data_IF_270178933070
#
_entry.id   IF_270178933070
#
_cell.length_a   1.000
_cell.length_b   1.000
_cell.length_c   1.000
_cell.angle_alpha   90.00
_cell.angle_beta   90.00
_cell.angle_gamma   90.00
#
_symmetry.space_group_name_H-M   'P 1'
#
loop_
_entity.id
_entity.type
_entity.pdbx_description
1 polymer ?
#
# COMPACT_ATOMS: atom_id res chain seq x y z
N UNK A 1 18.11 12.22 5.55
CA UNK A 1 16.72 12.73 5.15
C UNK A 1 15.53 12.93 5.83
N UNK A 2 15.21 13.84 6.48
CA UNK A 2 14.17 13.98 7.59
C UNK A 2 12.59 13.08 6.41
N UNK A 3 11.82 12.21 6.88
CA UNK A 3 10.68 11.66 6.19
C UNK A 3 9.48 12.41 5.95
N UNK A 4 9.45 13.43 6.84
CA UNK A 4 7.97 14.23 6.35
C UNK A 4 8.95 15.27 4.97
N UNK A 5 10.03 15.43 5.06
CA UNK A 5 9.82 16.36 3.76
C UNK A 5 10.42 15.31 2.54
N UNK A 6 10.74 14.21 2.40
CA UNK A 6 10.33 13.21 1.56
C UNK A 6 8.99 13.15 1.06
N UNK A 7 8.30 12.86 2.59
CA UNK A 7 6.61 12.31 2.01
C UNK A 7 5.91 14.05 1.20
N UNK A 8 6.39 15.16 1.61
CA UNK A 8 6.44 16.66 1.29
C UNK A 8 6.49 17.03 -0.52
N UNK A 9 8.13 16.09 -0.62
CA UNK A 9 8.26 15.73 -2.08
C UNK A 9 7.60 15.47 -3.02
N UNK A 10 6.89 13.91 -2.56
CA UNK A 10 6.39 13.08 -2.82
C UNK A 10 5.05 13.85 -3.70
N UNK A 11 4.17 14.05 -2.77
CA UNK A 11 2.98 14.77 -2.39
C UNK A 11 3.11 15.61 -3.83
N UNK A 12 4.57 16.45 -3.40
CA UNK A 12 4.95 17.97 -5.11
C UNK A 12 4.38 16.97 -6.22
N UNK A 13 5.80 16.03 -6.65
CA UNK A 13 5.71 15.42 -7.39
C UNK A 13 4.22 14.93 -8.32
N UNK A 14 2.95 14.07 -7.33
CA UNK A 14 1.86 13.85 -7.46
C UNK A 14 1.42 15.10 -7.79
N UNK A 15 1.10 16.06 -7.26
CA UNK A 15 0.69 16.83 -7.86
C UNK A 15 1.01 17.46 -9.34
N UNK A 16 2.05 17.56 -9.63
CA UNK A 16 3.11 17.94 -11.04
C UNK A 16 2.18 16.59 -11.98
N UNK A 17 2.26 15.64 -11.70
CA UNK A 17 2.02 14.69 -12.45
C UNK A 17 0.50 14.67 -12.75
N UNK A 18 -0.57 14.71 -12.06
CA UNK A 18 -1.83 15.37 -12.20
C UNK A 18 -2.17 16.59 -13.24
N UNK A 19 -1.06 17.54 -12.72
CA UNK A 19 -1.56 18.26 -13.97
C UNK A 19 -1.22 18.29 -15.22
N UNK A 20 -0.06 17.53 -15.45
CA UNK A 20 0.29 17.16 -16.86
C UNK A 20 -0.61 16.08 -17.37
N UNK A 21 -1.35 15.20 -16.90
CA UNK A 21 -2.55 14.75 -17.23
C UNK A 21 -3.90 15.05 -17.60
N UNK A 22 -4.15 16.08 -16.40
CA UNK A 22 -5.19 17.08 -16.90
C UNK A 22 -4.37 17.83 -18.22
N UNK A 23 -3.64 18.31 -18.45
CA UNK A 23 -3.28 19.37 -19.42
C UNK A 23 -3.21 18.43 -20.48
N UNK A 24 -2.51 17.47 -20.95
CA UNK A 24 -2.43 16.39 -21.78
C UNK A 24 -4.39 16.02 -22.24
N UNK A 25 -4.69 15.57 -21.09
CA UNK A 25 -6.31 14.74 -21.72
C UNK A 25 -7.34 15.92 -22.31
N UNK A 26 -6.64 17.04 -21.99
CA UNK A 26 -7.69 18.69 -22.46
C UNK A 26 -7.25 18.84 -23.82
N UNK A 27 -5.66 18.77 -23.68
CA UNK A 27 -4.88 19.30 -24.98
C UNK A 27 -4.64 18.66 -25.92
N UNK A 28 -4.54 17.32 -25.78
CA UNK A 28 -4.77 16.52 -26.98
C UNK A 28 -5.68 16.32 -27.65
N UNK A 29 -7.35 16.62 -27.29
CA UNK A 29 -8.61 16.84 -28.41
C UNK A 29 -8.73 17.91 -29.16
N UNK A 30 -8.22 19.08 -27.79
CA UNK A 30 -8.23 20.47 -28.51
C UNK A 30 -7.72 20.71 -29.79
N UNK A 31 -5.91 20.11 -29.58
CA UNK A 31 -5.30 20.20 -30.93
C UNK A 31 -5.97 19.67 -32.12
N UNK A 32 -6.27 18.32 -32.07
CA UNK A 32 -6.95 17.55 -33.11
C UNK A 32 -8.05 18.35 -33.89
N UNK A 33 -9.20 19.12 -33.05
CA UNK A 33 -10.27 19.70 -33.59
C UNK A 33 -9.55 21.40 -34.01
N UNK A 34 -8.24 21.84 -33.54
CA UNK A 34 -7.52 22.57 -34.08
C UNK A 34 -7.51 22.46 -35.58
N UNK A 35 -7.11 21.34 -35.85
CA UNK A 35 -6.25 20.83 -37.16
C UNK A 35 -6.92 20.57 -38.04
N UNK A 36 -8.22 20.50 -37.71
CA UNK A 36 -9.26 20.09 -38.83
C UNK A 36 -9.40 18.33 -39.22
N UNK A 37 -8.50 17.64 -38.65
CA UNK A 37 -8.52 16.50 -39.25
C UNK A 37 -9.57 15.64 -38.82
N UNK A 38 -10.55 14.77 -39.86
CA UNK A 38 -11.49 14.43 -39.37
C UNK A 38 -11.37 13.03 -39.84
N UNK A 39 -9.93 12.25 -40.22
CA UNK A 39 -9.73 10.69 -40.48
C UNK A 39 -10.03 10.17 -38.74
N UNK A 40 -10.80 9.10 -39.21
CA UNK A 40 -11.16 7.97 -38.20
C UNK A 40 -10.30 7.36 -37.59
N UNK A 41 -8.96 7.44 -38.29
CA UNK A 41 -7.79 6.53 -37.54
C UNK A 41 -7.26 7.62 -36.62
N UNK A 42 -6.98 9.10 -36.39
CA UNK A 42 -6.71 10.04 -35.65
C UNK A 42 -7.75 9.69 -34.55
N UNK A 43 -9.09 9.66 -34.57
CA UNK A 43 -10.24 9.64 -33.95
C UNK A 43 -10.00 8.42 -32.92
N UNK A 44 -9.49 7.46 -33.23
CA UNK A 44 -9.66 6.31 -32.43
C UNK A 44 -8.26 5.92 -32.05
N UNK A 45 -7.08 6.57 -32.67
CA UNK A 45 -5.62 6.81 -31.66
C UNK A 45 -5.59 7.72 -30.69
N UNK A 46 -6.56 9.13 -30.96
CA UNK A 46 -6.88 9.45 -29.91
C UNK A 46 -7.45 9.03 -28.62
N UNK A 47 -8.41 8.16 -28.98
CA UNK A 47 -9.57 7.54 -27.70
C UNK A 47 -8.48 6.79 -27.06
N UNK A 48 -7.71 6.00 -27.46
CA UNK A 48 -6.68 5.13 -26.76
C UNK A 48 -5.88 5.90 -26.16
N UNK A 49 -5.12 6.60 -26.74
CA UNK A 49 -4.68 7.62 -25.65
C UNK A 49 -5.13 7.71 -24.30
N UNK A 50 -6.44 8.25 -24.64
CA UNK A 50 -7.22 9.20 -23.38
C UNK A 50 -7.43 8.20 -22.75
N UNK A 51 -7.85 7.01 -22.67
CA UNK A 51 -7.93 5.57 -22.20
C UNK A 51 -6.57 5.27 -21.24
N UNK A 52 -5.29 5.18 -21.76
CA UNK A 52 -4.47 5.19 -21.22
C UNK A 52 -3.83 5.93 -20.22
N UNK A 53 -4.64 7.51 -20.51
CA UNK A 53 -4.18 8.62 -19.30
C UNK A 53 -4.88 8.08 -18.36
N UNK A 54 -6.28 8.20 -18.41
CA UNK A 54 -7.08 7.85 -17.54
C UNK A 54 -6.71 6.44 -16.61
N UNK A 55 -6.52 5.42 -17.33
CA UNK A 55 -5.82 3.98 -16.46
C UNK A 55 -4.41 4.50 -16.14
N UNK A 56 -3.69 5.34 -16.45
CA UNK A 56 -2.53 6.23 -15.55
C UNK A 56 -3.28 6.96 -14.44
N UNK A 57 -3.77 7.80 -14.48
CA UNK A 57 -4.14 8.28 -13.19
C UNK A 57 -4.71 7.85 -12.40
N UNK A 58 -5.46 6.30 -12.43
CA UNK A 58 -6.12 5.46 -11.85
C UNK A 58 -5.44 4.62 -10.73
N UNK A 59 -4.17 4.20 -11.63
CA UNK A 59 -3.36 3.30 -11.01
C UNK A 59 -2.70 4.27 -10.09
N UNK A 60 -2.30 5.40 -10.44
CA UNK A 60 -1.77 6.44 -9.46
C UNK A 60 -2.35 6.92 -8.09
N UNK A 61 -3.85 6.84 -8.24
CA UNK A 61 -4.70 7.17 -6.99
C UNK A 61 -4.68 5.75 -6.10
N UNK A 62 -4.74 4.73 -7.23
CA UNK A 62 -4.93 3.19 -5.92
C UNK A 62 -3.77 2.92 -5.53
N UNK A 63 -2.34 3.57 -6.06
CA UNK A 63 -0.85 2.92 -4.97
C UNK A 63 -1.13 4.16 -4.14
N UNK A 64 -1.39 5.24 -4.38
CA UNK A 64 -1.17 6.57 -3.19
C UNK A 64 -2.70 6.71 -2.05
N UNK A 65 -3.92 5.38 -2.42
CA UNK A 65 -4.94 5.10 -1.37
C UNK A 65 -4.76 4.56 0.04
N UNK A 66 -3.79 4.77 0.55
CA UNK A 66 -3.29 4.28 1.96
C UNK A 66 -4.17 5.19 2.78
N UNK A 67 -5.12 5.05 3.78
CA UNK A 67 -5.73 5.65 4.52
C UNK A 67 -5.43 4.60 5.95
N UNK A 68 -5.36 5.16 7.03
CA UNK A 68 -5.04 4.38 8.16
C UNK A 68 -5.16 5.73 9.34
N UNK A 69 -5.96 5.13 10.51
CA UNK A 69 -6.22 6.11 11.60
C UNK A 69 -5.92 5.35 13.04
N UNK A 70 -5.44 5.61 13.70
CA UNK A 70 -5.18 5.06 15.22
C UNK A 70 -6.14 5.63 15.99
N UNK A 71 -7.03 5.18 17.13
CA UNK A 71 -8.43 5.58 17.77
C UNK A 71 -8.23 4.03 18.93
N UNK A 72 -8.94 4.39 20.37
CA UNK A 72 -8.97 3.33 21.07
C UNK A 72 -8.58 2.39 21.32
N UNK A 73 -6.90 1.99 20.96
CA UNK A 73 -6.41 0.82 21.10
C UNK A 73 -6.81 0.08 19.60
N UNK A 74 -6.90 0.84 18.80
CA UNK A 74 -7.73 0.11 17.66
C UNK A 74 -6.73 0.66 16.46
N UNK A 75 -6.35 0.02 15.19
CA UNK A 75 -5.55 0.37 14.31
C UNK A 75 -6.31 0.36 12.93
N UNK A 76 -7.01 1.00 12.67
CA UNK A 76 -7.76 0.85 10.98
C UNK A 76 -6.97 1.34 9.82
N UNK A 77 -6.64 0.03 9.50
CA UNK A 77 -5.94 0.40 7.99
C UNK A 77 -6.56 0.22 7.06
N UNK A 78 -6.63 0.63 5.48
CA UNK A 78 -7.71 1.01 4.97
C UNK A 78 -8.96 -0.05 4.95
N UNK A 79 -9.22 -1.06 5.36
CA UNK A 79 -10.69 -1.73 5.79
C UNK A 79 -10.47 -2.79 6.54
N UNK A 80 -8.97 -2.42 7.16
CA UNK A 80 -8.51 -3.38 8.05
C UNK A 80 -8.81 -2.90 9.62
N UNK A 81 -9.12 -3.37 10.54
CA UNK A 81 -9.28 -3.22 12.18
C UNK A 81 -8.58 -4.14 12.88
N UNK A 82 -7.11 -3.70 13.35
CA UNK A 82 -6.66 -4.19 14.66
C UNK A 82 -6.66 -3.84 15.69
N UNK A 83 -6.95 -4.75 16.65
CA UNK A 83 -6.45 -4.45 17.89
C UNK A 83 -5.38 -4.52 18.01
N UNK A 84 -4.30 -3.39 18.73
CA UNK A 84 -3.10 -3.39 19.07
C UNK A 84 -2.57 -4.80 19.75
N UNK A 85 -3.40 -4.55 20.57
CA UNK A 85 -3.13 -6.42 21.72
C UNK A 85 -2.73 -7.77 21.40
N UNK A 86 -3.52 -7.75 19.57
CA UNK A 86 -3.47 -8.96 18.92
C UNK A 86 -2.40 -8.76 17.70
N UNK A 87 -2.01 -8.08 17.75
CA UNK A 87 -0.80 -7.87 16.69
C UNK A 87 0.54 -9.20 17.39
N UNK A 88 1.05 -9.61 16.74
CA UNK A 88 1.83 -11.00 16.75
C UNK A 88 3.09 -10.30 15.92
N UNK A 89 3.21 -10.57 14.93
CA UNK A 89 4.53 -10.20 14.36
C UNK A 89 4.19 -9.02 12.95
N UNK A 90 4.95 -8.37 12.86
CA UNK A 90 5.32 -7.09 12.14
C UNK A 90 6.49 -7.25 11.08
N UNK A 91 6.10 -7.60 9.65
CA UNK A 91 7.83 -7.64 9.23
C UNK A 91 7.51 -6.79 8.02
N UNK A 92 8.55 -6.48 7.40
CA UNK A 92 8.59 -5.42 6.11
C UNK A 92 9.54 -6.29 5.59
N UNK A 93 8.99 -6.89 3.76
CA UNK A 93 10.06 -7.32 3.05
C UNK A 93 10.14 -6.14 1.48
N UNK A 94 11.41 -6.15 1.76
CA UNK A 94 12.19 -5.19 0.67
C UNK A 94 11.90 -5.24 -0.82
N UNK A 95 11.45 -4.38 -1.71
CA UNK A 95 11.00 -4.56 -3.18
C UNK A 95 12.04 -4.08 -3.91
N UNK A 96 11.90 -4.07 -5.33
CA UNK A 96 13.04 -3.02 -6.12
C UNK A 96 12.71 -1.70 -5.27
N UNK A 97 11.76 -1.21 -5.55
CA UNK A 97 11.41 0.31 -5.71
C UNK A 97 10.63 0.58 -4.82
N UNK A 98 10.28 -0.47 -3.83
CA UNK A 98 8.82 0.12 -2.72
C UNK A 98 9.58 -0.96 -1.02
N UNK A 99 8.78 -1.28 -0.47
CA UNK A 99 8.51 -1.74 0.55
C UNK A 99 7.17 -2.39 0.83
N UNK A 100 6.87 -3.64 1.37
CA UNK A 100 5.58 -4.16 1.74
C UNK A 100 5.53 -4.17 3.04
N UNK A 101 4.70 -3.99 3.95
CA UNK A 101 4.18 -4.10 5.29
C UNK A 101 3.33 -5.38 5.52
N UNK A 102 3.78 -6.22 6.68
CA UNK A 102 3.02 -7.61 6.63
C UNK A 102 2.59 -7.73 8.01
N UNK A 103 1.67 -7.66 8.36
CA UNK A 103 0.93 -7.47 9.92
C UNK A 103 0.88 -8.98 9.78
N UNK A 104 0.62 -9.32 11.27
CA UNK A 104 -0.34 -11.13 11.81
C UNK A 104 -0.57 -10.68 13.06
N UNK A 105 -2.36 -10.73 12.81
CA UNK A 105 -2.38 -11.03 14.16
C UNK A 105 -3.24 -12.17 14.69
N UNK A 106 -3.46 -12.82 16.09
CA UNK A 106 -4.33 -13.56 16.08
C UNK A 106 -5.97 -13.54 16.12
N UNK A 107 -6.39 -12.52 15.95
CA UNK A 107 -8.02 -11.98 16.04
C UNK A 107 -8.48 -11.73 14.43
N UNK A 108 -9.07 -12.36 14.29
CA UNK A 108 -10.04 -11.91 12.85
C UNK A 108 -11.40 -11.15 13.24
N UNK A 109 -11.78 -9.95 13.19
CA UNK A 109 -12.69 -9.41 13.46
C UNK A 109 -13.07 -9.64 12.14
N UNK A 110 -14.39 -9.47 11.94
CA UNK A 110 -15.21 -9.48 10.17
C UNK A 110 -14.32 -8.27 9.29
N UNK A 111 -13.15 -8.40 8.85
CA UNK A 111 -12.72 -7.97 8.22
C UNK A 111 -12.20 -8.42 6.54
N UNK A 112 -12.84 -7.49 5.86
CA UNK A 112 -12.49 -8.50 4.49
C UNK A 112 -10.85 -8.03 4.02
N UNK A 113 -10.17 -7.25 4.55
CA UNK A 113 -8.34 -7.47 4.41
C UNK A 113 -7.86 -8.39 5.01
N UNK A 114 -8.21 -9.13 6.01
CA UNK A 114 -7.66 -10.30 7.09
C UNK A 114 -7.72 -11.37 6.65
N UNK A 115 -6.95 -12.13 6.15
CA UNK A 115 -6.64 -12.87 5.43
C UNK A 115 -6.00 -14.72 6.36
N UNK A 116 -6.52 -15.70 6.48
CA UNK A 116 -6.20 -16.87 7.05
C UNK A 116 -5.07 -17.17 6.39
N UNK A 117 -3.45 -17.40 7.50
CA UNK A 117 -2.63 -17.78 7.58
C UNK A 117 -2.60 -19.43 6.71
N UNK A 118 -2.16 -19.12 5.19
CA UNK A 118 -1.94 -20.45 4.62
C UNK A 118 -0.46 -21.23 3.88
N UNK A 119 -0.44 -22.10 3.95
CA UNK A 119 0.70 -23.01 3.39
C UNK A 119 1.83 -21.97 2.31
N UNK A 120 0.59 -21.65 1.46
CA UNK A 120 1.18 -21.00 -0.30
C UNK A 120 1.68 -19.10 0.20
N UNK A 121 1.01 -18.60 1.47
CA UNK A 121 1.50 -17.53 2.19
C UNK A 121 3.23 -18.02 2.92
N UNK A 122 2.91 -18.57 3.34
CA UNK A 122 4.89 -18.90 4.64
C UNK A 122 5.71 -19.57 3.53
N UNK A 123 5.52 -20.30 2.13
CA UNK A 123 5.89 -20.56 1.33
C UNK A 123 6.47 -19.27 0.78
N UNK A 124 5.55 -18.47 0.59
CA UNK A 124 6.09 -17.21 -0.01
C UNK A 124 7.27 -16.04 0.69
N UNK A 125 6.79 -16.04 1.63
CA UNK A 125 7.44 -15.63 2.93
C UNK A 125 7.82 -16.02 4.28
N UNK A 126 9.18 -16.84 3.72
CA UNK A 126 10.30 -17.78 4.84
C UNK A 126 10.82 -17.06 5.76
N UNK A 127 11.01 -15.97 5.64
CA UNK A 127 11.43 -15.21 7.17
C UNK A 127 10.19 -14.92 7.90
N UNK A 128 8.83 -14.62 7.50
CA UNK A 128 7.89 -14.37 8.04
C UNK A 128 7.36 -15.92 9.02
N UNK A 129 7.64 -16.95 7.75
CA UNK A 129 7.58 -18.48 8.49
C UNK A 129 8.65 -18.82 10.37
N UNK A 130 9.83 -18.42 9.82
CA UNK A 130 10.65 -18.46 11.19
C UNK A 130 10.68 -17.50 11.89
N UNK A 131 10.39 -16.40 11.91
CA UNK A 131 10.15 -15.59 12.90
C UNK A 131 8.60 -15.51 13.63
N UNK A 132 7.78 -16.41 12.92
CA UNK A 132 6.46 -16.70 13.61
C UNK A 132 7.09 -18.15 14.63
N UNK A 133 7.95 -18.86 14.11
CA UNK A 133 8.12 -20.28 14.87
C UNK A 133 8.53 -19.69 16.76
N UNK A 134 9.41 -18.41 16.44
CA UNK A 134 10.48 -17.94 17.64
C UNK A 134 9.16 -17.24 18.38
N UNK A 135 7.95 -17.13 17.84
CA UNK A 135 6.89 -16.40 18.94
C UNK A 135 6.40 -17.41 19.99
N UNK A 136 6.97 -17.22 21.27
CA UNK A 136 6.48 -17.77 22.22
C UNK A 136 5.54 -18.49 22.87
N UNK A 137 3.89 -18.09 21.93
CA UNK A 137 3.02 -18.46 21.85
C UNK A 137 2.57 -18.68 20.56
N UNK A 138 3.00 -19.47 19.52
CA UNK A 138 2.95 -20.08 18.42
C UNK A 138 2.18 -21.32 18.67
N UNK A 139 1.26 -21.47 18.67
CA UNK A 139 0.25 -22.45 18.83
C UNK A 139 -0.31 -22.77 17.46
N UNK A 140 0.08 -24.01 16.85
CA UNK A 140 -0.50 -24.72 15.91
C UNK A 140 -2.27 -24.42 15.41
N UNK A 141 -2.46 -24.87 16.84
CA UNK A 141 -4.18 -24.93 16.94
C UNK A 141 -4.71 -23.20 16.85
N UNK A 142 -3.85 -22.13 17.39
CA UNK A 142 -4.73 -20.96 17.19
C UNK A 142 -4.51 -20.51 15.46
N UNK A 143 -5.59 -20.02 14.56
CA UNK A 143 -5.92 -19.54 13.86
C UNK A 143 -5.27 -18.05 13.88
N UNK A 144 -3.94 -17.77 12.84
CA UNK A 144 -3.56 -16.51 12.53
C UNK A 144 -4.18 -16.09 11.12
N UNK A 145 -3.96 -14.61 10.99
CA UNK A 145 -4.67 -14.11 10.15
C UNK A 145 -3.38 -12.85 9.51
N UNK A 146 -3.45 -12.17 8.33
CA UNK A 146 -2.67 -11.94 7.86
C UNK A 146 -3.03 -10.32 7.28
N UNK A 147 -2.32 -9.16 7.21
CA UNK A 147 -2.64 -8.29 5.81
C UNK A 147 -1.27 -7.80 5.45
N UNK A 148 -1.26 -7.84 4.03
CA UNK A 148 -0.18 -7.06 3.57
C UNK A 148 -0.43 -5.59 3.00
N UNK A 149 0.33 -4.63 3.08
CA UNK A 149 0.13 -3.19 2.74
C UNK A 149 1.07 -3.22 1.81
N UNK A 150 0.30 -3.41 0.88
CA UNK A 150 1.47 -2.77 -0.74
C UNK A 150 1.64 -1.29 -1.61
N UNK A 151 0.43 -0.44 -0.70
CA UNK A 151 0.25 1.05 -1.05
C UNK A 151 -0.08 1.66 -0.31
N UNK A 152 0.76 3.33 -0.56
CA UNK A 152 1.03 4.23 0.42
C UNK A 152 2.26 4.66 0.12
N UNK A 153 2.88 4.66 -0.90
CA UNK A 153 4.44 5.12 -1.14
C UNK A 153 5.14 5.60 0.14
N UNK A 154 5.52 6.41 0.33
CA UNK A 154 6.59 6.76 1.52
C UNK A 154 5.93 6.76 3.00
N UNK A 155 4.08 7.65 2.85
CA UNK A 155 3.10 7.33 3.48
C UNK A 155 3.47 6.10 4.30
N UNK A 156 3.44 4.77 4.13
CA UNK A 156 4.07 3.31 4.81
C UNK A 156 5.21 3.34 5.55
N UNK A 157 6.07 4.39 6.12
CA UNK A 157 6.85 4.24 6.81
C UNK A 157 6.45 5.32 8.06
N UNK A 158 5.14 5.97 7.77
CA UNK A 158 4.87 6.64 9.22
C UNK A 158 4.17 5.88 9.44
N UNK A 159 2.61 4.74 9.24
CA UNK A 159 2.35 3.72 9.33
C UNK A 159 2.95 2.97 10.23
N UNK A 160 4.09 2.18 9.90
CA UNK A 160 5.11 1.82 10.64
C UNK A 160 5.35 2.12 11.90
N UNK A 161 5.77 3.48 11.90
CA UNK A 161 6.38 4.22 13.16
C UNK A 161 4.78 3.82 14.22
N UNK A 162 3.65 4.69 13.60
CA UNK A 162 2.54 4.35 14.44
C UNK A 162 2.28 3.03 14.72
N UNK A 163 2.61 2.17 13.91
CA UNK A 163 2.46 0.55 14.50
C UNK A 163 3.30 0.13 15.61
N UNK A 164 4.92 1.12 15.33
CA UNK A 164 5.83 0.68 16.08
C UNK A 164 5.45 1.28 17.46
N UNK A 165 4.48 2.40 17.95
CA UNK A 165 4.36 2.98 18.71
C UNK A 165 3.27 2.47 19.93
N UNK A 166 2.53 2.28 18.67
CA UNK A 166 1.30 1.43 19.60
C UNK A 166 1.16 -0.07 19.71
N UNK A 167 1.88 -0.63 18.75
CA UNK A 167 2.00 -2.18 19.18
C UNK A 167 2.79 -3.08 19.88
N UNK A 168 2.93 -2.48 21.11
CA UNK A 168 4.26 -2.46 22.03
C UNK A 168 4.76 -4.35 21.83
N UNK A 169 3.59 -5.00 21.98
CA UNK A 169 3.57 -6.57 22.22
C UNK A 169 3.78 -7.45 20.96
N UNK A 170 3.91 -6.76 19.97
CA UNK A 170 4.29 -7.15 18.64
C UNK A 170 5.66 -7.47 18.47
N UNK A 171 6.37 -8.80 17.72
CA UNK A 171 7.70 -8.93 17.39
C UNK A 171 7.64 -8.19 15.96
N UNK A 172 8.82 -7.25 15.86
CA UNK A 172 9.22 -6.79 14.86
C UNK A 172 10.61 -7.43 14.17
N UNK A 173 10.43 -7.83 12.57
CA UNK A 173 11.38 -8.49 12.44
C UNK A 173 12.56 -7.50 12.64
N UNK A 174 13.91 -7.93 12.08
CA UNK A 174 15.29 -7.00 12.20
C UNK A 174 15.12 -5.88 10.76
N UNK A 175 14.20 -6.40 9.75
CA UNK A 175 14.25 -5.80 8.74
C UNK A 175 13.35 -4.71 8.36
N UNK A 176 12.55 -4.72 9.85
CA UNK A 176 11.49 -3.36 10.09
C UNK A 176 12.12 -2.12 10.96
N UNK A 177 13.38 -2.75 11.49
CA UNK A 177 14.22 -1.96 12.59
C UNK A 177 15.59 -1.09 11.46
N UNK A 178 15.80 -1.85 10.07
CA UNK A 178 16.72 -1.28 9.64
C UNK A 178 16.70 -0.51 8.28
N UNK A 179 14.91 -0.35 8.48
CA UNK A 179 14.40 0.40 7.42
C UNK A 179 13.43 1.40 7.66
#
# INVERSE_FOLDING_TARGET
MDIYKAIKMEKKSLKRFYRLMIILFIGLPLSVYLTGVKSIFYLVYLLIIELLIIAAVINKLNYYSLKYNYNANKLNITNGLFANNKVVLVHTEKMESDMEIIIISTMSFRNKSLRPIVKGFLKKYPKVQEELKKVSNYDNQKKYYFQIIRKGGLSKYLLLDTIYKNCVKAIYTNDCIEN
#
